data_IF_933599837861
#
_entry.id   IF_933599837861
#
_cell.length_a   1.000
_cell.length_b   1.000
_cell.length_c   1.000
_cell.angle_alpha   90.00
_cell.angle_beta   90.00
_cell.angle_gamma   90.00
#
_symmetry.space_group_name_H-M   'P 1'
#
loop_
_entity.id
_entity.type
_entity.pdbx_description
1 polymer ?
#
# COMPACT_ATOMS: atom_id res chain seq x y z
N UNK A 1 10.55 -25.47 -1.09
CA UNK A 1 10.38 -24.00 -1.80
C UNK A 1 10.06 -22.85 -0.24
N UNK A 2 11.14 -21.96 0.00
CA UNK A 2 10.98 -21.08 0.97
C UNK A 2 10.85 -19.70 0.42
N UNK A 3 10.66 -19.04 -0.70
CA UNK A 3 10.17 -18.28 -1.17
C UNK A 3 8.64 -18.89 -2.13
N UNK A 4 7.79 -17.80 -1.85
CA UNK A 4 6.55 -17.66 -2.83
C UNK A 4 5.96 -16.04 -3.03
N UNK A 5 5.18 -16.26 -4.12
CA UNK A 5 4.18 -14.94 -4.37
C UNK A 5 3.20 -15.27 -3.40
N UNK A 6 3.17 -13.98 -3.04
CA UNK A 6 1.38 -13.76 -2.41
C UNK A 6 0.80 -12.99 -3.29
N UNK A 7 -0.20 -13.20 -3.84
CA UNK A 7 -1.26 -12.61 -4.98
C UNK A 7 0.36 -12.49 -5.92
N UNK A 8 -0.29 -10.94 -7.20
CA UNK A 8 0.51 -10.88 -8.32
C UNK A 8 1.70 -9.91 -8.01
N UNK A 9 1.72 -9.17 -6.35
CA UNK A 9 2.55 -8.28 -6.21
C UNK A 9 3.47 -8.17 -5.36
N UNK A 10 3.16 -9.17 -4.21
CA UNK A 10 4.24 -9.95 -3.27
C UNK A 10 4.82 -10.99 -3.14
N UNK A 11 6.26 -10.91 -3.06
CA UNK A 11 7.32 -12.10 -2.84
C UNK A 11 7.78 -11.89 -1.35
N UNK A 12 7.41 -13.04 -0.39
CA UNK A 12 7.76 -13.45 1.08
C UNK A 12 8.59 -14.61 0.44
N UNK A 13 8.76 -14.43 1.88
CA UNK A 13 10.29 -15.33 2.04
C UNK A 13 10.56 -15.18 3.48
N UNK A 14 10.92 -17.28 3.54
CA UNK A 14 11.46 -17.18 4.70
C UNK A 14 12.77 -17.52 5.19
N UNK A 15 13.26 -16.61 6.31
CA UNK A 15 14.86 -17.05 7.19
C UNK A 15 14.62 -18.22 7.58
N UNK A 16 15.31 -19.43 6.65
CA UNK A 16 15.12 -20.69 7.25
C UNK A 16 16.77 -21.17 7.58
N UNK A 17 18.06 -20.29 7.13
CA UNK A 17 19.26 -20.73 7.21
C UNK A 17 20.13 -20.98 8.89
N UNK A 18 20.68 -20.94 9.36
CA UNK A 18 21.12 -21.14 10.41
C UNK A 18 21.82 -19.50 10.73
N UNK A 19 21.92 -18.82 11.79
CA UNK A 19 22.67 -17.36 11.72
C UNK A 19 24.08 -17.47 11.65
N UNK A 20 24.78 -17.19 11.13
CA UNK A 20 26.33 -17.09 11.50
C UNK A 20 26.86 -16.49 13.08
N UNK A 21 27.69 -17.56 13.62
CA UNK A 21 27.70 -16.61 15.25
C UNK A 21 28.55 -15.62 15.51
N UNK A 22 29.24 -15.16 14.47
CA UNK A 22 30.05 -13.96 14.62
C UNK A 22 29.08 -12.83 14.19
N UNK A 23 28.41 -12.82 13.14
CA UNK A 23 27.33 -11.96 12.72
C UNK A 23 26.24 -11.40 13.17
N UNK A 24 25.71 -13.02 13.47
CA UNK A 24 24.29 -12.92 13.93
C UNK A 24 23.26 -12.72 12.88
N UNK A 25 23.49 -12.78 11.65
CA UNK A 25 22.50 -12.66 10.67
C UNK A 25 22.59 -14.11 9.97
N UNK A 26 21.37 -14.43 9.27
CA UNK A 26 21.13 -15.90 9.04
C UNK A 26 21.75 -15.09 7.01
N UNK A 27 22.34 -15.76 6.29
CA UNK A 27 22.25 -15.70 4.40
C UNK A 27 21.19 -15.69 4.29
N UNK A 28 20.45 -14.80 3.12
CA UNK A 28 19.34 -15.75 2.18
C UNK A 28 19.09 -15.32 0.72
N UNK A 29 19.17 -16.39 0.04
CA UNK A 29 19.11 -16.49 -1.46
C UNK A 29 18.09 -15.32 -1.86
N UNK A 30 17.46 -14.84 -2.51
CA UNK A 30 16.46 -14.67 -2.93
C UNK A 30 16.17 -13.86 -4.56
N UNK A 31 15.55 -14.60 -5.16
CA UNK A 31 15.25 -14.69 -6.44
C UNK A 31 14.04 -13.79 -6.60
N UNK A 32 14.72 -12.13 -7.70
CA UNK A 32 13.22 -10.87 -7.79
C UNK A 32 12.93 -11.68 -8.96
N UNK A 33 11.70 -11.81 -9.39
CA UNK A 33 11.57 -11.87 -10.69
C UNK A 33 11.15 -10.94 -11.55
N UNK A 34 11.32 -10.58 -12.67
CA UNK A 34 11.61 -9.75 -13.57
C UNK A 34 10.39 -8.39 -12.93
N UNK A 35 11.42 -6.97 -13.13
CA UNK A 35 10.73 -5.36 -12.77
C UNK A 35 11.43 -4.84 -11.50
N UNK A 36 10.56 -4.22 -10.86
CA UNK A 36 11.45 -3.79 -9.54
C UNK A 36 11.23 -4.03 -8.71
N UNK A 37 11.73 -4.73 -7.18
CA UNK A 37 10.83 -5.07 -6.07
C UNK A 37 11.25 -3.81 -4.84
N UNK A 38 10.28 -3.45 -4.23
CA UNK A 38 10.77 -2.99 -2.66
C UNK A 38 10.66 -3.30 -1.59
N UNK A 39 11.41 -3.08 -1.05
CA UNK A 39 11.88 -3.97 0.31
C UNK A 39 10.53 -2.97 1.64
N UNK A 40 9.74 -3.83 1.84
CA UNK A 40 8.69 -3.04 2.52
C UNK A 40 9.01 -2.87 3.68
N UNK A 41 9.97 -3.68 4.63
CA UNK A 41 11.00 -3.06 5.70
C UNK A 41 11.87 -2.24 5.55
N UNK A 42 13.11 -2.05 4.69
CA UNK A 42 14.03 -1.16 4.83
C UNK A 42 13.81 -0.01 3.60
N UNK A 43 12.50 0.20 2.91
CA UNK A 43 12.57 0.61 2.05
C UNK A 43 13.53 1.21 0.82
N UNK A 44 14.59 -0.17 0.57
CA UNK A 44 15.52 -0.69 -0.61
C UNK A 44 14.67 -1.20 -1.46
N UNK A 45 15.42 -0.55 -2.93
CA UNK A 45 14.73 -1.25 -4.49
C UNK A 45 15.88 -2.12 -4.96
N UNK A 46 15.38 -3.25 -5.22
CA UNK A 46 15.90 -4.55 -5.76
C UNK A 46 15.28 -4.36 -7.29
N UNK A 47 16.72 -4.67 -8.37
CA UNK A 47 16.16 -4.56 -9.99
C UNK A 47 15.90 -6.07 -9.82
N UNK A 48 14.90 -6.76 -10.72
CA UNK A 48 14.32 -8.08 -10.91
C UNK A 48 15.21 -8.95 -12.01
N UNK A 49 15.01 -10.24 -12.15
CA UNK A 49 15.51 -11.12 -13.25
C UNK A 49 16.62 -11.35 -12.47
N UNK A 50 16.97 -11.80 -11.71
CA UNK A 50 18.23 -11.76 -10.67
C UNK A 50 18.07 -12.61 -8.98
N UNK A 51 19.26 -13.17 -9.00
CA UNK A 51 19.47 -13.44 -7.25
C UNK A 51 19.94 -12.81 -6.71
N UNK A 52 19.68 -12.47 -5.40
CA UNK A 52 20.08 -11.47 -4.38
C UNK A 52 20.74 -12.64 -3.29
N UNK A 53 21.83 -11.99 -2.56
CA UNK A 53 22.09 -12.34 -1.44
C UNK A 53 22.31 -11.90 -0.22
N UNK A 54 20.75 -11.52 1.05
CA UNK A 54 20.48 -10.96 1.26
C UNK A 54 20.43 -11.27 3.14
N UNK A 55 20.96 -10.54 4.01
CA UNK A 55 21.14 -11.08 5.75
C UNK A 55 20.42 -10.19 6.54
N UNK A 56 19.75 -11.21 7.33
CA UNK A 56 18.32 -10.79 8.38
C UNK A 56 18.79 -11.68 9.56
N UNK A 57 17.91 -11.05 10.71
CA UNK A 57 18.48 -10.90 11.82
C UNK A 57 17.10 -12.40 11.76
N UNK A 58 16.91 -13.24 12.92
CA UNK A 58 16.17 -14.25 13.55
C UNK A 58 14.53 -13.28 13.67
N UNK A 59 14.41 -12.16 13.52
CA UNK A 59 13.18 -11.28 14.02
C UNK A 59 12.60 -11.24 12.46
N UNK A 60 13.28 -10.91 11.95
CA UNK A 60 12.94 -10.29 10.21
C UNK A 60 11.56 -11.51 9.51
N UNK A 61 11.36 -10.85 8.89
CA UNK A 61 10.40 -11.29 7.74
C UNK A 61 10.26 -10.74 6.80
N UNK A 62 11.12 -10.57 6.27
CA UNK A 62 11.44 -10.13 4.81
C UNK A 62 10.43 -10.35 3.61
N UNK A 63 9.71 -9.15 3.16
CA UNK A 63 8.63 -9.28 1.97
C UNK A 63 8.99 -8.35 1.29
N UNK A 64 8.65 -8.79 -0.16
CA UNK A 64 8.93 -7.56 -1.25
C UNK A 64 7.33 -7.54 -1.92
N UNK A 65 7.37 -5.81 -2.09
CA UNK A 65 6.36 -5.48 -2.75
C UNK A 65 6.79 -5.33 -4.21
N UNK A 66 6.01 -5.34 -5.39
CA UNK A 66 6.11 -4.91 -6.94
C UNK A 66 6.38 -3.19 -7.10
N UNK A 67 6.65 -2.73 -7.49
CA UNK A 67 6.79 -1.24 -7.64
C UNK A 67 5.92 -0.66 -8.66
N UNK A 68 5.21 -0.11 -7.87
CA UNK A 68 4.12 0.01 -8.36
C UNK A 68 2.52 -0.44 -7.83
N UNK A 69 2.85 -1.26 -6.94
CA UNK A 69 1.60 -2.45 -6.27
C UNK A 69 1.05 -1.21 -5.31
N UNK A 70 -0.25 -1.24 -5.39
CA UNK A 70 -1.30 -0.65 -4.25
C UNK A 70 -1.68 -1.89 -3.50
N UNK A 71 -1.49 -1.57 -2.42
CA UNK A 71 -1.82 -2.84 -1.39
C UNK A 71 -3.14 -2.10 -0.40
N UNK A 72 -4.22 -3.05 -0.55
CA UNK A 72 -5.23 -2.70 0.39
C UNK A 72 -4.69 -3.59 1.24
N UNK A 73 -4.89 -2.72 2.69
CA UNK A 73 -4.91 -2.96 4.11
C UNK A 73 -5.62 -3.21 5.19
N UNK A 74 -5.97 -3.28 6.20
CA UNK A 74 -7.10 -2.75 6.87
C UNK A 74 -6.10 -2.53 8.28
N UNK A 75 -6.83 -1.18 8.88
CA UNK A 75 -6.48 -0.22 9.25
C UNK A 75 -6.24 -1.33 11.34
N UNK A 76 -5.08 -0.96 11.92
CA UNK A 76 -4.43 -1.62 12.93
C UNK A 76 -5.61 -1.61 14.01
N UNK A 77 -6.96 -1.01 13.82
CA UNK A 77 -7.74 -0.87 15.04
C UNK A 77 -8.79 -1.69 14.72
N UNK A 78 -8.72 -2.26 13.65
CA UNK A 78 -9.25 -4.10 12.72
C UNK A 78 -8.65 -5.07 13.37
N UNK A 79 -9.14 -5.97 14.32
CA UNK A 79 -8.28 -7.16 14.93
C UNK A 79 -8.80 -8.07 14.21
N UNK A 80 -9.92 -8.57 13.57
CA UNK A 80 -10.44 -9.66 13.08
C UNK A 80 -11.09 -9.05 11.41
N UNK A 81 -11.44 -9.83 10.53
CA UNK A 81 -11.97 -9.54 8.97
C UNK A 81 -13.63 -9.85 9.28
N UNK A 82 -14.51 -10.07 10.30
CA UNK A 82 -15.21 -10.01 10.64
C UNK A 82 -15.98 -8.41 11.55
N UNK A 83 -14.86 -7.11 11.62
CA UNK A 83 -15.21 -6.16 12.08
C UNK A 83 -15.60 -5.66 10.78
N UNK A 84 -16.76 -4.08 10.28
CA UNK A 84 -16.36 -3.81 9.70
C UNK A 84 -15.52 -2.93 9.49
N UNK A 85 -15.05 -2.85 8.00
CA UNK A 85 -13.83 -1.70 7.28
C UNK A 85 -14.12 -0.17 6.77
N UNK A 86 -14.60 0.68 8.03
CA UNK A 86 -15.07 2.16 7.60
C UNK A 86 -13.85 3.03 6.96
N UNK A 87 -12.87 2.49 7.23
CA UNK A 87 -11.58 2.60 7.02
C UNK A 87 -10.52 1.58 5.85
N UNK A 88 -10.42 2.27 5.05
CA UNK A 88 -9.10 1.47 4.06
C UNK A 88 -8.01 1.91 4.18
N UNK A 89 -7.17 0.90 4.48
CA UNK A 89 -5.65 1.78 4.06
C UNK A 89 -4.81 1.13 2.88
N UNK A 90 -4.25 2.03 2.19
CA UNK A 90 -4.06 2.00 0.67
C UNK A 90 -2.68 2.15 0.94
N UNK A 91 -1.90 1.44 0.50
CA UNK A 91 -0.25 1.97 0.23
C UNK A 91 0.20 1.53 -1.34
N UNK A 92 1.18 2.53 -1.53
CA UNK A 92 1.62 3.40 -2.93
C UNK A 92 2.40 2.47 -3.22
N UNK A 93 3.12 1.44 -3.62
CA UNK A 93 4.72 1.55 -3.84
C UNK A 93 5.08 2.26 -5.12
N UNK A 94 6.41 2.61 -3.92
CA UNK A 94 6.82 3.49 -5.04
C UNK A 94 7.97 2.95 -6.51
N UNK A 95 8.17 3.76 -7.90
CA UNK A 95 8.92 2.85 -8.42
C UNK A 95 8.41 2.93 -10.18
N UNK A 96 6.56 2.99 -10.02
CA UNK A 96 6.42 2.82 -10.77
C UNK A 96 4.30 3.41 -11.07
N UNK A 97 3.72 3.77 -12.00
CA UNK A 97 2.63 3.72 -12.16
C UNK A 97 1.75 2.40 -11.25
N UNK A 98 0.72 2.41 -10.89
CA UNK A 98 -0.53 1.17 -10.59
C UNK A 98 -1.80 1.48 -10.56
N UNK A 99 -2.41 0.11 -10.90
CA UNK A 99 -3.33 -0.10 -10.81
C UNK A 99 -3.97 -1.45 -9.48
N UNK A 100 -4.79 -0.89 -9.08
CA UNK A 100 -5.52 -2.42 -8.19
C UNK A 100 -6.72 -2.43 -8.36
N UNK A 101 -7.42 -3.77 -8.75
CA UNK A 101 -8.77 -3.57 -8.89
C UNK A 101 -9.19 -4.60 -6.97
N UNK A 102 -9.69 -3.53 -6.31
CA UNK A 102 -9.97 -3.71 -4.87
C UNK A 102 -11.54 -4.59 -4.94
N UNK A 103 -11.01 -5.58 -4.79
CA UNK A 103 -12.70 -6.83 -4.39
C UNK A 103 -13.20 -6.99 -3.00
N UNK A 104 -14.64 -7.06 -3.06
CA UNK A 104 -14.87 -6.83 -2.04
C UNK A 104 -16.40 -7.81 -1.63
N UNK A 105 -16.40 -8.62 -0.72
CA UNK A 105 -17.81 -9.38 -0.70
C UNK A 105 -18.42 -9.65 0.97
N UNK A 106 -19.13 -10.19 0.89
CA UNK A 106 -20.17 -10.27 2.70
C UNK A 106 -18.66 -10.98 3.71
N UNK A 107 -17.50 -11.97 3.00
CA UNK A 107 -17.20 -12.61 3.60
C UNK A 107 -17.53 -13.69 4.67
N UNK A 108 -18.59 -14.01 4.39
CA UNK A 108 -19.15 -15.23 5.06
C UNK A 108 -20.44 -16.20 4.20
N UNK A 109 -21.18 -15.77 3.17
CA UNK A 109 -21.28 -16.10 2.12
C UNK A 109 -21.31 -16.84 0.92
N UNK A 110 -21.87 -18.15 0.40
CA UNK A 110 -21.18 -18.57 -0.74
C UNK A 110 -22.00 -17.50 -2.09
N UNK A 111 -21.85 -16.69 -1.65
CA UNK A 111 -22.40 -15.62 -3.05
C UNK A 111 -21.58 -14.56 -3.73
N UNK A 112 -20.28 -14.68 -3.49
CA UNK A 112 -19.31 -14.33 -3.78
C UNK A 112 -19.12 -13.79 -5.36
N UNK A 113 -19.53 -14.96 -5.79
CA UNK A 113 -19.46 -14.81 -7.45
C UNK A 113 -20.70 -14.15 -8.18
N UNK A 114 -21.50 -13.46 -7.44
CA UNK A 114 -23.16 -12.73 -7.65
C UNK A 114 -23.06 -11.69 -6.92
N UNK A 115 -22.99 -12.26 -5.54
CA UNK A 115 -22.77 -10.43 -4.80
C UNK A 115 -21.45 -9.97 -4.12
N UNK A 116 -20.90 -9.19 -5.06
CA UNK A 116 -19.72 -8.46 -4.87
C UNK A 116 -19.66 -7.13 -5.16
N UNK A 117 -18.63 -6.77 -4.73
CA UNK A 117 -18.09 -5.02 -5.48
C UNK A 117 -16.53 -4.84 -5.98
N UNK A 118 -16.35 -4.54 -6.74
CA UNK A 118 -14.84 -3.83 -6.86
C UNK A 118 -15.03 -2.30 -7.11
N UNK A 119 -13.74 -1.89 -6.70
CA UNK A 119 -13.32 -0.68 -6.75
C UNK A 119 -11.79 -0.57 -7.50
N UNK A 120 -11.92 0.04 -8.55
CA UNK A 120 -10.68 0.29 -8.99
C UNK A 120 -9.66 1.64 -8.64
N UNK A 121 -8.44 1.36 -8.26
CA UNK A 121 -7.52 2.50 -7.44
C UNK A 121 -6.13 2.60 -8.18
N UNK A 122 -6.39 3.71 -8.52
CA UNK A 122 -5.22 4.12 -9.67
C UNK A 122 -3.92 4.72 -8.89
N UNK A 123 -2.54 5.04 -9.48
CA UNK A 123 -1.34 5.73 -8.96
C UNK A 123 -1.00 6.05 -10.13
N UNK A 124 -0.46 7.27 -10.10
CA UNK A 124 0.24 8.06 -11.31
C UNK A 124 1.41 9.30 -10.77
N UNK A 125 2.61 9.12 -11.56
CA UNK A 125 3.27 10.74 -11.13
C UNK A 125 3.46 11.33 -12.75
N UNK A 126 2.90 12.39 -12.28
CA UNK A 126 3.59 13.32 -13.84
C UNK A 126 4.09 14.51 -13.44
N UNK A 127 5.64 14.39 -13.78
CA UNK A 127 6.65 15.40 -13.32
C UNK A 127 6.59 15.46 -12.17
N UNK A 128 6.47 16.32 -11.28
CA UNK A 128 6.10 16.95 -9.69
C UNK A 128 5.04 16.80 -8.78
N UNK A 129 4.20 15.98 -9.48
CA UNK A 129 3.01 15.06 -8.96
C UNK A 129 2.40 14.12 -9.11
N UNK A 130 1.53 13.64 -7.98
CA UNK A 130 1.65 12.41 -7.63
C UNK A 130 0.02 12.39 -7.52
N UNK A 131 -0.75 11.64 -8.59
CA UNK A 131 -2.24 11.64 -8.60
C UNK A 131 -2.40 9.95 -7.67
N UNK A 132 -3.49 10.05 -6.89
CA UNK A 132 -4.18 8.75 -6.63
C UNK A 132 -5.74 8.78 -6.82
N UNK A 133 -6.27 8.07 -7.74
CA UNK A 133 -7.48 7.80 -7.67
C UNK A 133 -8.20 6.49 -7.36
N UNK A 134 -9.40 6.84 -6.29
CA UNK A 134 -9.83 5.45 -6.02
C UNK A 134 -11.83 5.76 -7.13
N UNK A 135 -11.75 4.66 -8.12
CA UNK A 135 -13.06 5.20 -8.60
C UNK A 135 -14.13 4.76 -7.99
N UNK A 136 -15.46 5.01 -8.40
CA UNK A 136 -16.30 4.80 -8.28
C UNK A 136 -16.54 3.60 -7.85
N UNK A 137 -17.17 2.73 -6.87
CA UNK A 137 -17.65 1.11 -6.34
C UNK A 137 -18.25 0.76 -7.48
N UNK A 138 -18.38 -0.48 -7.74
CA UNK A 138 -19.07 -1.23 -9.19
C UNK A 138 -19.87 -2.53 -8.22
N UNK A 139 -21.24 -2.61 -8.34
CA UNK A 139 -21.64 -3.91 -7.83
C UNK A 139 -21.68 -3.42 -6.13
N UNK A 140 -22.46 -4.64 -5.95
CA UNK A 140 -22.71 -4.46 -4.09
C UNK A 140 -23.33 -6.04 -3.85
N UNK A 141 -22.81 -5.84 -2.33
CA UNK A 141 -23.17 -7.36 -1.00
C UNK A 141 -23.81 -6.22 -0.16
N UNK A 142 -24.51 -7.67 0.50
CA UNK A 142 -24.48 -7.45 1.77
C UNK A 142 -23.82 -6.56 3.12
N UNK A 143 -24.19 -5.86 3.45
CA UNK A 143 -23.34 -4.93 4.16
C UNK A 143 -21.80 -4.02 3.83
N UNK A 144 -22.61 -3.39 2.10
CA UNK A 144 -21.50 -3.02 1.58
C UNK A 144 -21.56 -1.14 2.06
N UNK A 145 -20.56 -0.77 2.57
CA UNK A 145 -20.40 0.62 3.23
C UNK A 145 -21.06 1.40 1.99
N UNK A 146 -21.96 2.38 2.57
CA UNK A 146 -22.07 3.23 1.71
C UNK A 146 -20.88 4.82 1.31
N UNK A 147 -20.11 4.88 2.43
CA UNK A 147 -19.13 5.88 2.40
C UNK A 147 -17.96 5.08 3.00
N UNK A 148 -17.09 5.44 2.59
CA UNK A 148 -15.51 5.07 2.80
C UNK A 148 -14.98 6.06 3.38
N UNK A 149 -13.89 6.22 4.88
CA UNK A 149 -12.38 6.92 4.47
C UNK A 149 -11.51 6.06 4.11
N UNK A 150 -10.20 7.17 3.84
CA UNK A 150 -8.93 6.24 3.62
C UNK A 150 -7.72 7.00 4.51
N UNK A 151 -6.69 5.74 4.58
CA UNK A 151 -5.56 6.45 4.84
C UNK A 151 -4.66 5.89 3.43
N UNK A 152 -4.15 6.99 2.91
CA UNK A 152 -3.42 6.52 1.76
C UNK A 152 -1.95 7.06 2.15
N UNK A 153 -0.56 5.71 1.77
CA UNK A 153 0.74 5.58 2.46
C UNK A 153 1.24 5.84 0.98
N UNK A 154 2.42 7.10 0.92
CA UNK A 154 2.84 6.70 -0.38
C UNK A 154 4.48 6.53 0.28
N UNK A 155 5.13 5.57 0.72
CA UNK A 155 6.26 5.47 1.31
C UNK A 155 7.18 6.05 0.60
N UNK A 156 8.57 5.84 0.81
CA UNK A 156 9.82 6.41 0.18
C UNK A 156 9.63 7.76 -0.87
N UNK A 157 8.87 8.29 -0.43
CA UNK A 157 8.53 9.27 -0.99
C UNK A 157 9.30 11.20 -0.14
N UNK A 158 9.25 12.09 -1.06
CA UNK A 158 9.68 13.27 0.44
C UNK A 158 8.17 13.73 0.47
N UNK A 159 8.42 14.97 1.23
CA UNK A 159 7.45 15.21 1.92
C UNK A 159 6.77 16.20 0.71
N UNK A 160 5.33 16.62 0.66
CA UNK A 160 5.28 17.33 -0.86
C UNK A 160 4.74 18.30 -0.08
N UNK A 161 5.22 19.90 -1.10
CA UNK A 161 4.59 21.24 -0.77
C UNK A 161 3.44 21.38 -0.28
N UNK A 162 2.10 20.79 -1.41
CA UNK A 162 0.94 20.56 -0.95
C UNK A 162 0.01 19.17 -1.17
N UNK A 163 -0.78 19.04 -1.02
CA UNK A 163 -1.83 17.84 -0.64
C UNK A 163 -3.27 18.36 -0.74
N UNK A 164 -3.72 17.89 -1.61
CA UNK A 164 -5.17 17.70 -2.15
C UNK A 164 -5.81 17.08 -2.45
N UNK A 165 -7.58 17.00 -1.75
CA UNK A 165 -8.30 15.91 -2.11
C UNK A 165 -9.35 16.43 -2.70
N UNK A 166 -9.80 16.04 -3.67
CA UNK A 166 -11.04 16.64 -5.05
C UNK A 166 -10.78 18.12 -4.78
N UNK A 167 -9.34 18.29 -5.44
CA UNK A 167 -9.07 19.70 -5.84
C UNK A 167 -9.01 20.57 -4.34
N UNK A 168 -9.41 20.36 -3.52
CA UNK A 168 -9.08 20.83 -2.19
C UNK A 168 -7.93 20.68 -1.64
N UNK A 169 -6.95 21.69 -1.28
CA UNK A 169 -6.02 21.63 -0.02
C UNK A 169 -6.06 21.41 1.21
N UNK A 170 -5.90 20.55 2.00
CA UNK A 170 -5.54 20.34 3.10
C UNK A 170 -4.41 19.92 3.60
N UNK A 171 -4.41 20.37 5.23
CA UNK A 171 -3.35 20.85 5.90
C UNK A 171 -2.15 19.89 6.36
N UNK A 172 -1.37 20.25 6.79
CA UNK A 172 -0.44 18.92 7.58
C UNK A 172 -0.60 19.28 8.83
N UNK A 173 -0.66 18.03 9.86
CA UNK A 173 -0.63 18.07 11.09
C UNK A 173 0.07 16.91 11.75
N UNK A 174 0.93 16.97 12.71
CA UNK A 174 1.92 16.32 13.26
C UNK A 174 1.10 15.24 13.82
N UNK A 175 0.00 15.55 14.26
CA UNK A 175 -1.22 13.89 14.98
C UNK A 175 -2.65 14.70 13.87
N UNK A 176 -2.74 13.77 12.74
CA UNK A 176 -3.67 14.19 11.83
C UNK A 176 -5.40 13.39 12.00
N UNK A 177 -6.15 14.25 11.98
CA UNK A 177 -7.11 13.91 12.08
C UNK A 177 -7.52 13.60 10.31
N UNK A 178 -8.80 13.21 10.19
CA UNK A 178 -9.89 13.15 8.57
C UNK A 178 -9.71 14.43 8.17
N UNK A 179 -9.31 14.59 6.79
CA UNK A 179 -9.32 15.99 6.40
C UNK A 179 -7.45 16.18 6.23
N UNK A 180 -6.44 16.02 6.91
CA UNK A 180 -5.58 16.46 7.06
C UNK A 180 -4.62 15.32 6.72
N UNK A 181 -2.94 15.88 6.27
CA UNK A 181 -2.02 14.66 5.99
C UNK A 181 -0.49 14.93 7.47
N UNK A 182 -0.65 13.66 7.47
CA UNK A 182 1.12 13.91 7.97
C UNK A 182 2.47 13.48 7.21
N UNK A 183 3.38 13.59 7.87
CA UNK A 183 4.70 13.05 7.26
C UNK A 183 5.32 11.71 8.20
N UNK A 184 5.29 10.86 7.40
CA UNK A 184 6.22 9.63 8.59
C UNK A 184 7.44 9.51 7.88
N UNK A 185 8.45 9.90 9.11
CA UNK A 185 9.24 10.30 9.14
C UNK A 185 10.19 8.68 9.43
N UNK A 186 9.62 7.64 9.73
CA UNK A 186 10.35 6.19 9.60
C UNK A 186 10.30 5.21 8.47
N UNK A 187 9.08 5.68 7.51
CA UNK A 187 9.13 4.96 6.47
C UNK A 187 8.73 6.24 5.41
N UNK A 188 9.42 7.03 5.22
CA UNK A 188 9.67 8.15 4.72
C UNK A 188 8.21 8.68 4.12
N UNK A 189 6.91 8.58 4.17
CA UNK A 189 6.26 8.75 4.26
C UNK A 189 5.14 9.86 4.17
N UNK A 190 4.46 10.29 3.07
CA UNK A 190 3.43 11.30 3.09
C UNK A 190 2.03 10.29 3.48
N UNK A 191 1.44 10.84 4.16
CA UNK A 191 0.47 10.14 4.73
C UNK A 191 -1.25 10.62 5.04
N UNK A 192 -2.08 10.89 3.85
CA UNK A 192 -3.40 10.98 3.74
C UNK A 192 -4.29 10.52 4.75
N UNK A 193 -4.96 11.12 5.26
CA UNK A 193 -6.55 11.12 6.07
C UNK A 193 -7.68 11.51 5.52
N UNK A 194 -8.59 10.72 4.71
CA UNK A 194 -9.46 11.15 4.34
C UNK A 194 -10.73 11.69 4.66
N UNK A 195 -11.56 12.69 4.71
CA UNK A 195 -12.66 12.36 5.15
C UNK A 195 -13.75 11.27 5.09
N UNK A 196 -14.56 10.89 5.26
CA UNK A 196 -15.72 9.55 4.82
C UNK A 196 -16.36 10.42 3.02
N UNK A 197 -16.00 9.64 2.21
CA UNK A 197 -16.95 9.79 0.76
C UNK A 197 -17.42 9.16 0.81
N UNK A 198 -18.84 8.87 -0.30
CA UNK A 198 -19.91 8.16 -0.87
C UNK A 198 -19.13 7.07 -1.81
N UNK A 199 -19.17 6.14 -1.39
CA UNK A 199 -18.70 5.21 -2.91
C UNK A 199 -18.77 4.81 -3.72
N UNK A 200 -19.82 5.45 -4.19
CA UNK A 200 -20.35 5.65 -5.61
C UNK A 200 -19.76 7.09 -6.68
N UNK A 201 -19.02 7.53 -5.83
CA UNK A 201 -18.23 8.54 -6.40
C UNK A 201 -16.41 8.50 -6.43
N UNK A 202 -16.16 9.77 -7.26
CA UNK A 202 -14.62 9.17 -7.39
C UNK A 202 -13.61 10.00 -6.81
N UNK A 203 -12.87 9.72 -5.07
CA UNK A 203 -11.87 10.12 -4.16
C UNK A 203 -10.51 10.47 -5.20
N UNK A 204 -9.86 11.62 -5.23
CA UNK A 204 -8.68 11.90 -5.98
C UNK A 204 -7.60 12.42 -4.73
N UNK A 205 -6.46 12.39 -4.66
CA UNK A 205 -5.68 12.68 -3.68
C UNK A 205 -4.57 13.16 -4.82
N UNK A 206 -3.65 14.18 -4.76
CA UNK A 206 -2.64 14.65 -5.38
C UNK A 206 -1.88 15.55 -4.59
N UNK A 207 -0.21 14.85 -4.77
CA UNK A 207 0.25 15.38 -4.05
C UNK A 207 1.39 16.32 -4.67
N UNK A 208 1.56 17.22 -4.87
CA UNK A 208 2.81 18.24 -5.77
C UNK A 208 3.85 18.45 -4.22
N UNK A 209 4.88 18.36 -5.57
CA UNK A 209 6.41 18.16 -4.69
C UNK A 209 7.15 19.63 -5.40
N UNK A 210 8.01 20.11 -4.83
CA UNK A 210 9.39 20.97 -5.25
C UNK A 210 10.05 20.46 -6.59
N UNK A 211 10.11 21.58 -7.47
CA UNK A 211 10.90 21.49 -8.74
C UNK A 211 12.19 20.49 -8.85
N UNK A 212 12.80 19.87 -7.33
CA UNK A 212 13.66 19.51 -7.47
C UNK A 212 13.46 18.03 -6.31
N UNK A 213 12.52 17.53 -6.08
CA UNK A 213 12.48 16.24 -5.30
C UNK A 213 12.15 15.43 -6.03
#
# INVERSE_FOLDING_TARGET
ADQFMFGNDILATAVVEPVDSVTGLAARRIWFPEGRWYDCATGAMYEGGRTEELHYTLSENPWYARAGAILPMNPQTVKNLQQPCDTLVLTFIPGADGELVHYEDDGVSQQYATAYATTKVTKKQEGNTLRAVVAPREGTYAGAPDSRSYEMRFPATFPPKTVQVNGREIPYARFPKAGQWTYDAYTLAPVVYTDAAPCDRPLEVVLTFDDHA
#
